data_IF_488570227625
#
_entry.id   IF_488570227625
#
_cell.length_a   1.000
_cell.length_b   1.000
_cell.length_c   1.000
_cell.angle_alpha   90.00
_cell.angle_beta   90.00
_cell.angle_gamma   90.00
#
_symmetry.space_group_name_H-M   'P 1'
#
loop_
_entity.id
_entity.type
_entity.pdbx_description
1 polymer ?
#
# COMPACT_ATOMS: atom_id res chain seq x y z
N UNK A 1 10.99 26.21 5.26
CA UNK A 1 12.67 25.57 5.39
C UNK A 1 13.17 24.54 4.71
N UNK A 2 13.43 25.07 3.99
CA UNK A 2 14.90 24.26 2.85
C UNK A 2 15.36 23.20 4.27
N UNK A 3 15.47 21.46 3.96
CA UNK A 3 16.00 20.88 4.67
C UNK A 3 16.96 20.22 3.92
N UNK A 4 17.97 21.06 5.32
CA UNK A 4 19.56 21.35 4.11
C UNK A 4 20.34 19.72 4.18
N UNK A 5 20.45 18.98 4.77
CA UNK A 5 20.74 17.87 5.46
C UNK A 5 20.14 16.61 3.83
N UNK A 6 18.52 16.55 3.68
CA UNK A 6 18.65 15.94 2.49
C UNK A 6 18.79 17.12 1.40
N UNK A 7 19.27 18.01 1.24
CA UNK A 7 19.78 18.15 0.09
C UNK A 7 21.59 18.31 -0.07
N UNK A 8 21.98 17.88 0.71
CA UNK A 8 23.44 17.58 1.03
C UNK A 8 23.79 15.90 0.69
N UNK A 9 22.61 15.44 1.23
CA UNK A 9 22.79 14.08 1.18
C UNK A 9 22.11 13.17 -0.33
N UNK A 10 21.29 14.48 -0.89
CA UNK A 10 21.08 14.05 -2.30
C UNK A 10 21.94 14.41 -3.32
N UNK A 11 23.25 14.95 -2.80
CA UNK A 11 24.58 15.01 -3.91
C UNK A 11 25.49 13.91 -3.92
N UNK A 12 26.21 13.59 -4.95
CA UNK A 12 27.52 13.01 -5.17
C UNK A 12 28.92 12.35 -3.74
N UNK A 13 28.88 13.56 -3.00
CA UNK A 13 30.26 13.59 -2.33
C UNK A 13 29.50 13.52 -0.94
N UNK A 14 27.84 13.74 -0.82
CA UNK A 14 27.22 13.11 0.18
C UNK A 14 26.96 12.63 0.33
N UNK A 15 26.25 11.61 -0.52
CA UNK A 15 26.04 9.71 -0.55
C UNK A 15 26.95 9.43 -0.59
N UNK A 16 28.27 10.20 -0.59
CA UNK A 16 29.38 9.03 -0.62
C UNK A 16 29.69 9.09 1.15
N UNK A 17 29.98 9.69 1.20
CA UNK A 17 30.20 10.24 3.21
C UNK A 17 29.64 9.93 4.22
N UNK A 18 28.18 10.24 3.68
CA UNK A 18 27.38 9.66 4.60
C UNK A 18 26.83 8.21 4.56
N UNK A 19 27.08 7.39 3.11
CA UNK A 19 27.16 6.04 3.18
C UNK A 19 28.16 5.11 3.94
N UNK A 20 29.86 6.23 4.05
CA UNK A 20 30.89 5.55 4.41
C UNK A 20 30.83 5.60 6.01
N UNK A 21 29.41 6.78 6.89
CA UNK A 21 29.72 6.69 7.94
C UNK A 21 28.41 6.43 8.50
N UNK A 22 27.54 5.55 7.73
CA UNK A 22 26.18 4.73 8.17
C UNK A 22 25.01 5.52 8.33
N UNK A 23 25.76 6.86 7.84
CA UNK A 23 24.05 8.15 8.12
C UNK A 23 23.13 7.60 7.63
N UNK A 24 21.68 8.41 8.11
CA UNK A 24 20.86 8.47 6.93
C UNK A 24 20.41 8.98 5.90
N UNK A 25 19.83 8.43 4.64
CA UNK A 25 20.22 9.10 3.52
C UNK A 25 18.02 8.77 3.05
N UNK A 26 17.70 10.21 3.90
CA UNK A 26 16.41 10.63 3.02
C UNK A 26 16.35 10.78 1.90
N UNK A 27 14.89 10.67 1.70
CA UNK A 27 14.25 10.08 -0.08
C UNK A 27 13.90 11.23 0.10
N UNK A 28 13.82 12.19 -0.89
CA UNK A 28 12.81 13.16 -1.27
C UNK A 28 11.13 12.85 -1.35
N UNK A 29 10.25 13.16 -0.77
CA UNK A 29 8.84 12.62 -0.68
C UNK A 29 8.10 13.24 -2.01
N UNK A 30 7.74 12.64 -2.69
CA UNK A 30 6.68 12.71 -3.91
C UNK A 30 5.26 13.35 -2.89
N UNK A 31 5.03 14.66 -2.95
CA UNK A 31 3.77 15.14 -2.58
C UNK A 31 2.68 15.87 -3.44
N UNK A 32 1.75 15.67 -3.39
CA UNK A 32 0.28 16.27 -4.06
C UNK A 32 0.89 17.67 -4.49
N UNK A 33 1.38 18.12 -5.87
CA UNK A 33 1.25 19.66 -5.97
C UNK A 33 -0.15 19.58 -7.56
N UNK A 34 -0.33 20.57 -8.00
CA UNK A 34 -0.99 20.84 -9.27
C UNK A 34 0.27 20.20 -10.32
N UNK A 35 0.99 20.35 -10.46
CA UNK A 35 2.19 20.04 -11.09
C UNK A 35 2.45 17.96 -11.01
N UNK A 36 2.25 17.86 -9.98
CA UNK A 36 2.14 16.49 -9.32
C UNK A 36 1.04 15.55 -8.54
N UNK A 37 -0.17 15.84 -9.81
CA UNK A 37 -1.68 15.36 -8.94
C UNK A 37 -1.68 14.12 -8.37
N UNK A 38 -0.73 13.18 -9.31
CA UNK A 38 -1.11 11.49 -9.33
C UNK A 38 0.58 10.78 -9.11
N UNK A 39 0.55 9.94 -9.16
CA UNK A 39 1.68 9.06 -9.07
C UNK A 39 2.20 8.94 -10.82
N UNK A 40 3.08 8.28 -11.41
CA UNK A 40 3.49 8.12 -12.67
C UNK A 40 3.83 6.72 -12.57
N UNK A 41 3.65 5.87 -13.58
CA UNK A 41 4.08 4.91 -13.50
C UNK A 41 2.96 3.38 -13.59
N UNK A 42 2.73 2.34 -13.40
CA UNK A 42 1.85 1.14 -13.26
C UNK A 42 1.31 0.61 -11.94
N UNK A 43 0.21 0.22 -11.66
CA UNK A 43 -0.02 -0.30 -10.31
C UNK A 43 0.05 -2.50 -11.07
N UNK A 44 0.89 -2.44 -9.98
CA UNK A 44 0.80 -4.15 -10.38
C UNK A 44 0.06 -5.01 -9.51
N UNK A 45 -0.83 -5.66 -9.58
CA UNK A 45 -1.96 -6.28 -9.12
C UNK A 45 -1.98 -7.70 -8.58
N UNK A 46 -1.81 -8.04 -7.20
CA UNK A 46 -1.18 -9.09 -6.63
C UNK A 46 -2.74 -9.95 -6.00
N UNK A 47 -2.62 -11.15 -6.31
CA UNK A 47 -3.41 -11.82 -5.29
C UNK A 47 -3.00 -13.24 -4.40
N UNK A 48 -2.88 -13.60 -2.91
CA UNK A 48 -2.83 -14.52 -2.31
C UNK A 48 -4.03 -14.97 -1.75
N UNK A 49 -4.47 -16.14 -2.16
CA UNK A 49 -5.08 -17.08 -2.49
C UNK A 49 -6.62 -16.69 -3.27
N UNK A 50 -7.54 -17.21 -2.69
CA UNK A 50 -8.67 -16.37 -3.56
C UNK A 50 -9.46 -15.33 -3.03
N UNK A 51 -9.96 -14.42 -3.96
CA UNK A 51 -10.13 -13.28 -3.58
C UNK A 51 -11.26 -13.17 -2.71
N UNK A 52 -11.56 -12.81 -1.43
CA UNK A 52 -13.05 -12.99 -0.77
C UNK A 52 -13.86 -11.67 -1.07
N UNK A 53 -13.33 -10.56 -1.92
CA UNK A 53 -13.69 -9.01 -2.17
C UNK A 53 -13.89 -9.15 -3.33
N UNK A 54 -15.72 -8.53 -4.05
CA UNK A 54 -15.73 -8.58 -5.39
C UNK A 54 -15.22 -6.80 -5.61
N UNK A 55 -15.65 -6.88 -7.15
CA UNK A 55 -14.98 -5.06 -7.52
C UNK A 55 -13.57 -4.69 -7.28
N UNK A 56 -12.61 -5.52 -6.68
CA UNK A 56 -11.26 -5.26 -6.85
C UNK A 56 -10.58 -4.56 -7.90
N UNK A 57 -10.75 -5.53 -8.96
CA UNK A 57 -10.35 -4.76 -10.11
C UNK A 57 -11.15 -3.41 -10.82
N UNK A 58 -12.28 -3.48 -10.27
CA UNK A 58 -12.73 -1.65 -10.80
C UNK A 58 -12.59 -0.85 -9.99
N UNK A 59 -12.21 -1.08 -8.24
CA UNK A 59 -11.92 -0.07 -7.58
C UNK A 59 -10.54 0.02 -8.04
N UNK A 60 -9.29 -0.62 -8.92
CA UNK A 60 -8.36 -0.73 -9.06
C UNK A 60 -8.08 0.61 -10.13
N UNK A 61 -9.04 0.75 -11.34
CA UNK A 61 -8.93 1.31 -12.36
C UNK A 61 -9.22 3.33 -11.66
N UNK A 62 -9.85 3.11 -10.90
CA UNK A 62 -10.26 4.36 -10.23
C UNK A 62 -9.08 5.68 -10.35
N UNK A 63 -8.39 4.99 -9.57
CA UNK A 63 -6.90 5.95 -9.63
C UNK A 63 -6.16 6.47 -10.59
N UNK A 64 -6.57 6.22 -11.61
CA UNK A 64 -5.84 5.97 -12.97
C UNK A 64 -4.80 5.98 -13.16
N UNK A 65 -4.26 4.96 -12.26
CA UNK A 65 -3.07 3.76 -13.06
C UNK A 65 -3.05 2.68 -13.65
N UNK A 66 -2.34 2.84 -14.31
CA UNK A 66 -2.30 1.58 -15.96
C UNK A 66 -2.25 0.29 -15.04
N UNK A 67 -3.07 -0.30 -14.39
CA UNK A 67 -3.20 -2.11 -14.10
C UNK A 67 -2.08 -2.74 -15.15
N UNK A 68 -1.22 -3.49 -14.71
CA UNK A 68 -0.23 -4.56 -15.35
C UNK A 68 -0.04 -5.40 -14.95
N UNK A 69 0.03 -6.88 -15.91
CA UNK A 69 0.55 -8.31 -15.10
C UNK A 69 2.07 -8.29 -15.10
N UNK A 70 2.92 -7.83 -15.52
CA UNK A 70 4.46 -8.00 -15.37
C UNK A 70 5.44 -7.06 -15.67
N UNK A 71 6.29 -6.84 -15.05
CA UNK A 71 7.28 -6.47 -15.23
C UNK A 71 7.68 -5.53 -15.60
N UNK A 72 8.18 -3.87 -14.46
CA UNK A 72 8.83 -3.01 -14.78
C UNK A 72 9.03 -2.75 -13.47
N UNK A 73 9.47 -1.09 -13.22
CA UNK A 73 9.28 -0.37 -11.94
C UNK A 73 8.03 -0.25 -11.57
N UNK A 74 6.84 -0.70 -10.98
CA UNK A 74 5.60 -0.27 -10.89
C UNK A 74 5.64 1.21 -9.58
N UNK A 75 4.69 2.16 -9.73
CA UNK A 75 4.56 3.13 -9.07
C UNK A 75 3.43 2.68 -7.43
N UNK A 76 2.74 1.23 -8.10
CA UNK A 76 1.88 0.59 -6.83
C UNK A 76 2.06 -0.43 -6.93
N UNK A 77 2.05 -1.60 -6.14
CA UNK A 77 1.58 -2.60 -5.54
C UNK A 77 0.41 -2.78 -4.79
N UNK A 78 -0.45 -3.63 -5.45
CA UNK A 78 -1.94 -3.84 -4.97
C UNK A 78 -1.24 -5.33 -4.46
N UNK A 79 -1.54 -5.94 -3.32
CA UNK A 79 -1.61 -7.56 -2.85
C UNK A 79 -3.59 -7.31 -2.40
N UNK A 80 -4.29 -8.43 -2.92
CA UNK A 80 -5.60 -8.89 -2.67
C UNK A 80 -4.95 -10.11 -1.49
N UNK A 81 -5.12 -10.28 -0.09
CA UNK A 81 -5.02 -10.84 0.75
C UNK A 81 -6.29 -11.05 1.21
N UNK A 82 -7.39 -10.75 1.30
CA UNK A 82 -9.17 -10.98 1.75
C UNK A 82 -9.02 -12.35 1.79
N UNK A 83 -8.56 -13.52 0.71
CA UNK A 83 -9.22 -15.06 0.90
C UNK A 83 -7.98 -15.41 2.26
N UNK A 84 -7.01 -14.68 2.83
CA UNK A 84 -6.03 -15.53 3.48
C UNK A 84 -6.82 -15.65 5.01
N UNK A 85 -7.00 -16.84 5.61
CA UNK A 85 -8.17 -17.37 6.26
C UNK A 85 -7.27 -17.99 7.08
N UNK A 86 -5.89 -18.64 6.88
CA UNK A 86 -5.23 -19.85 8.00
C UNK A 86 -3.83 -19.10 7.71
N UNK A 87 -3.04 -19.52 9.40
CA UNK A 87 -1.42 -19.20 9.25
C UNK A 87 -0.66 -19.76 8.01
N UNK A 88 -1.42 -20.68 7.71
CA UNK A 88 -0.48 -21.37 6.08
C UNK A 88 -0.59 -20.64 5.27
N UNK A 89 -1.29 -19.99 4.74
CA UNK A 89 -2.26 -19.32 3.93
C UNK A 89 -1.06 -18.01 3.65
N UNK A 90 -0.42 -17.26 4.91
CA UNK A 90 0.39 -16.07 4.82
C UNK A 90 1.60 -16.75 4.08
N UNK A 91 1.76 -17.98 3.70
CA UNK A 91 2.55 -18.06 2.59
C UNK A 91 3.27 -17.63 1.55
N UNK A 92 1.28 -17.73 0.93
CA UNK A 92 0.85 -16.97 -0.63
C UNK A 92 0.98 -15.40 -0.24
N UNK A 93 1.35 -15.02 0.46
CA UNK A 93 1.05 -13.64 0.47
C UNK A 93 2.98 -12.75 0.73
N UNK A 94 3.32 -13.78 1.09
CA UNK A 94 5.11 -13.55 0.93
C UNK A 94 5.63 -13.69 0.05
N UNK A 95 5.20 -15.06 -0.71
CA UNK A 95 5.59 -15.46 -2.15
C UNK A 95 4.87 -14.52 -3.47
N UNK A 96 4.00 -13.85 -3.10
CA UNK A 96 3.41 -12.98 -4.06
C UNK A 96 3.93 -11.41 -3.92
N UNK A 97 4.08 -10.97 -2.86
CA UNK A 97 4.92 -9.71 -3.36
C UNK A 97 6.58 -10.20 -2.68
N UNK A 98 7.33 -11.05 -2.80
CA UNK A 98 8.35 -10.48 -2.15
C UNK A 98 9.30 -10.81 -3.75
N UNK A 99 8.95 -11.15 -4.74
CA UNK A 99 9.79 -11.32 -6.17
C UNK A 99 9.53 -9.58 -6.34
N UNK A 100 8.37 -9.14 -6.43
CA UNK A 100 8.15 -7.78 -7.23
C UNK A 100 8.57 -6.60 -5.87
N UNK A 101 8.66 -6.25 -4.60
CA UNK A 101 8.94 -5.94 -3.97
C UNK A 101 10.08 -4.41 -3.83
N UNK A 102 10.68 -5.08 -4.72
CA UNK A 102 12.73 -4.43 -4.64
C UNK A 102 12.27 -3.68 -5.91
N UNK A 103 11.22 -4.27 -6.99
CA UNK A 103 10.94 -3.58 -8.57
C UNK A 103 10.64 -2.04 -8.38
N UNK A 104 9.89 -1.87 -6.97
CA UNK A 104 8.89 -0.60 -6.60
C UNK A 104 9.49 0.66 -7.18
N UNK A 105 9.01 1.11 -8.13
CA UNK A 105 9.78 2.64 -8.08
C UNK A 105 9.64 3.77 -6.58
N UNK A 106 11.24 4.36 -6.48
CA UNK A 106 10.74 5.39 -5.14
C UNK A 106 10.00 6.13 -5.14
N UNK A 107 9.38 6.24 -3.76
CA UNK A 107 8.17 6.93 -3.31
C UNK A 107 7.13 5.88 -3.76
N UNK A 108 7.00 4.82 -4.45
CA UNK A 108 6.35 4.02 -4.62
C UNK A 108 4.93 3.78 -3.49
N UNK A 109 3.85 2.81 -3.63
CA UNK A 109 2.75 2.46 -2.81
C UNK A 109 2.44 1.00 -2.53
N UNK A 110 2.74 0.39 -1.64
CA UNK A 110 2.18 -1.20 -1.32
C UNK A 110 1.15 -0.84 -0.21
N UNK A 111 0.06 -1.56 -1.04
CA UNK A 111 -1.46 -1.73 -0.17
C UNK A 111 -1.12 -3.43 -0.14
N UNK A 112 -2.02 -3.90 1.20
CA UNK A 112 -2.53 -5.16 1.07
C UNK A 112 -4.09 -4.82 1.99
N UNK A 113 -4.92 -5.90 0.68
CA UNK A 113 -6.28 -5.21 1.27
C UNK A 113 -6.67 -7.13 2.04
N UNK A 114 -6.97 -6.73 3.54
CA UNK A 114 -7.41 -7.80 3.63
C UNK A 114 -8.78 -8.05 4.61
N UNK A 115 -9.23 -8.72 4.89
CA UNK A 115 -10.54 -8.58 5.41
C UNK A 115 -10.69 -8.44 7.17
N UNK A 116 -11.38 -7.93 7.72
CA UNK A 116 -11.68 -7.48 9.15
C UNK A 116 -11.64 -8.68 9.56
N UNK A 117 -10.35 -9.06 11.02
CA UNK A 117 -10.85 -10.22 11.68
C UNK A 117 -11.96 -10.69 12.17
N UNK A 118 -12.69 -12.09 11.64
CA UNK A 118 -13.87 -12.53 12.65
C UNK A 118 -13.69 -13.13 13.98
N UNK A 119 -14.95 -12.18 14.79
CA UNK A 119 -15.71 -12.79 15.68
C UNK A 119 -15.55 -14.85 16.16
N UNK A 120 -15.69 -15.45 14.90
CA UNK A 120 -16.67 -16.22 14.82
C UNK A 120 -15.69 -17.15 14.13
N UNK A 121 -14.35 -16.88 14.10
CA UNK A 121 -13.84 -17.47 13.02
C UNK A 121 -12.29 -17.34 13.68
N UNK A 122 -11.56 -17.52 14.67
CA UNK A 122 -10.36 -17.35 15.14
C UNK A 122 -9.46 -17.84 14.54
N UNK A 123 -8.97 -18.92 13.18
CA UNK A 123 -8.26 -19.04 12.74
C UNK A 123 -8.05 -17.77 11.49
N UNK A 124 -9.11 -17.09 10.49
CA UNK A 124 -9.19 -15.99 9.74
C UNK A 124 -8.95 -15.17 10.68
N UNK A 125 -9.57 -14.51 11.92
CA UNK A 125 -8.73 -13.95 12.78
C UNK A 125 -7.35 -13.62 12.85
N UNK A 126 -6.86 -15.07 13.50
CA UNK A 126 -5.21 -14.94 13.45
C UNK A 126 -4.37 -14.67 12.13
N UNK A 127 -4.85 -14.77 11.03
CA UNK A 127 -4.22 -14.98 9.72
C UNK A 127 -4.75 -13.42 9.03
N UNK A 128 -5.69 -12.57 9.32
CA UNK A 128 -6.04 -10.97 9.03
C UNK A 128 -5.18 -10.44 9.81
N UNK A 129 -5.07 -10.66 11.41
CA UNK A 129 -4.53 -9.74 12.36
C UNK A 129 -2.90 -9.86 12.13
N UNK A 130 -2.07 -10.96 11.70
CA UNK A 130 -0.86 -11.29 11.54
C UNK A 130 -0.69 -10.31 10.05
N UNK A 131 -1.31 -9.47 9.10
CA UNK A 131 -0.61 -9.02 7.80
C UNK A 131 -0.75 -7.74 8.52
N UNK A 132 -0.73 -7.23 9.47
CA UNK A 132 -0.88 -5.35 10.39
C UNK A 132 0.98 -6.05 10.98
N UNK A 133 1.59 -6.88 11.25
CA UNK A 133 2.66 -7.38 11.62
C UNK A 133 3.38 -7.20 10.36
N UNK A 134 3.23 -7.75 9.64
CA UNK A 134 4.04 -7.89 8.35
C UNK A 134 3.90 -6.68 7.76
N UNK A 135 3.17 -6.11 7.60
CA UNK A 135 2.78 -4.66 6.46
C UNK A 135 3.78 -3.50 7.57
N UNK A 136 3.58 -3.36 8.65
CA UNK A 136 4.54 -2.80 9.70
C UNK A 136 5.95 -2.96 9.68
N UNK A 137 6.48 -3.86 8.99
CA UNK A 137 7.82 -4.53 9.05
C UNK A 137 8.26 -4.23 7.58
N UNK A 138 6.99 -4.55 6.67
CA UNK A 138 7.85 -4.31 5.39
C UNK A 138 8.09 -2.83 4.78
N UNK A 139 7.02 -1.64 5.88
CA UNK A 139 7.20 -0.66 6.11
C UNK A 139 8.41 0.16 6.37
N UNK A 140 9.04 -0.75 7.37
CA UNK A 140 10.52 -0.16 7.74
C UNK A 140 11.70 -0.46 6.67
N UNK A 141 11.53 -1.59 6.19
CA UNK A 141 12.38 -2.48 5.16
C UNK A 141 11.57 -1.59 3.51
N UNK A 142 11.38 -1.20 3.22
CA UNK A 142 10.75 -1.10 1.99
C UNK A 142 12.15 0.18 1.46
N UNK A 143 11.85 1.05 2.43
CA UNK A 143 12.95 2.50 2.01
C UNK A 143 12.98 3.10 1.22
N UNK A 144 13.54 4.39 0.46
CA UNK A 144 13.22 4.98 -0.93
C UNK A 144 12.07 6.01 -0.65
N UNK A 145 11.24 6.21 0.07
CA UNK A 145 10.36 7.03 0.57
C UNK A 145 9.11 6.14 0.22
N UNK A 146 8.88 5.20 0.15
CA UNK A 146 8.21 4.02 -0.40
C UNK A 146 7.11 3.75 1.09
N UNK A 147 5.76 3.66 0.89
CA UNK A 147 4.57 3.40 1.93
C UNK A 147 4.40 2.09 1.98
N UNK A 148 3.68 1.42 2.60
CA UNK A 148 3.02 0.66 3.15
C UNK A 148 1.72 0.29 3.92
N UNK A 149 0.98 -0.04 3.75
CA UNK A 149 -0.41 0.22 4.32
C UNK A 149 -1.49 -1.23 3.98
N UNK A 150 -2.31 -1.36 5.04
CA UNK A 150 -3.51 -2.38 5.51
C UNK A 150 -4.41 -2.01 5.31
N UNK A 151 -5.52 -2.25 4.14
CA UNK A 151 -6.91 -2.03 4.51
C UNK A 151 -7.82 -3.11 4.91
N UNK A 152 -8.36 -2.82 5.87
CA UNK A 152 -9.27 -4.44 5.91
C UNK A 152 -10.96 -3.68 5.33
N UNK A 153 -11.55 -4.63 4.71
CA UNK A 153 -12.93 -4.75 4.41
C UNK A 153 -13.56 -5.37 4.98
N UNK A 154 -14.67 -5.00 5.75
CA UNK A 154 -15.88 -5.66 6.20
C UNK A 154 -16.45 -7.61 5.40
N UNK A 155 -16.22 -8.08 6.03
CA UNK A 155 -16.63 -9.66 5.45
C UNK A 155 -18.36 -9.08 4.93
N UNK A 156 -18.60 -9.86 3.33
CA UNK A 156 -19.59 -9.37 2.54
C UNK A 156 -19.43 -7.92 1.95
N UNK A 157 -18.47 -6.97 2.23
CA UNK A 157 -18.23 -6.05 1.59
C UNK A 157 -17.43 -5.69 -0.11
N UNK A 158 -17.95 -4.82 -0.30
CA UNK A 158 -17.26 -4.90 -1.94
C UNK A 158 -15.86 -3.59 -1.62
N UNK A 159 -15.29 -4.07 -2.82
CA UNK A 159 -13.78 -3.10 -2.90
C UNK A 159 -14.10 -1.40 -2.90
N UNK A 160 -15.49 -1.34 -3.71
CA UNK A 160 -16.49 0.18 -4.24
C UNK A 160 -16.50 0.87 -2.62
N UNK A 161 -16.50 0.25 -1.56
CA UNK A 161 -16.32 0.66 -0.33
C UNK A 161 -14.73 1.38 0.40
N UNK A 162 -13.78 1.10 0.02
CA UNK A 162 -12.73 1.33 -0.79
C UNK A 162 -12.17 1.95 -1.25
N UNK A 163 -12.65 2.67 -2.58
CA UNK A 163 -12.74 3.62 -3.72
C UNK A 163 -11.67 4.47 -3.26
N UNK A 164 -12.45 5.85 -2.50
CA UNK A 164 -11.97 6.84 -1.87
C UNK A 164 -10.09 6.74 -0.71
N UNK A 165 -10.27 5.30 -0.20
CA UNK A 165 -9.25 5.45 0.55
C UNK A 165 -8.29 4.76 -0.22
N UNK A 166 -8.42 4.04 -1.60
CA UNK A 166 -7.33 3.46 -2.31
C UNK A 166 -7.12 4.96 -3.19
N UNK A 167 -7.79 5.50 -3.51
CA UNK A 167 -7.91 6.68 -4.67
C UNK A 167 -6.72 7.91 -3.69
N UNK A 168 -6.55 7.78 -2.44
CA UNK A 168 -5.86 8.43 -1.53
C UNK A 168 -4.74 7.95 -1.28
N UNK A 169 -4.49 6.60 -1.08
CA UNK A 169 -3.15 5.77 -0.63
C UNK A 169 -2.67 5.38 -1.80
N UNK A 170 -2.95 5.34 -3.14
CA UNK A 170 -2.49 5.25 -4.52
C UNK A 170 -2.07 6.67 -5.25
N UNK A 171 -1.92 7.73 -4.11
CA UNK A 171 -1.68 8.98 -5.00
C UNK A 171 -0.43 9.75 -3.62
N UNK A 172 0.38 10.88 -4.62
CA UNK A 172 1.31 11.64 -3.81
C UNK A 172 0.56 12.23 -2.51
N UNK A 173 -0.73 12.38 -2.19
CA UNK A 173 -1.26 12.76 -0.87
C UNK A 173 -0.50 11.77 -0.07
N UNK A 174 -0.60 10.67 0.06
CA UNK A 174 -0.38 9.78 1.27
C UNK A 174 0.88 9.50 1.41
N UNK A 175 2.10 10.51 1.22
CA UNK A 175 3.47 10.40 1.05
C UNK A 175 4.30 9.98 2.28
N UNK A 176 3.36 10.56 3.50
CA UNK A 176 3.45 10.48 5.09
C UNK A 176 2.90 9.75 5.68
N UNK A 177 2.28 8.72 5.25
CA UNK A 177 1.45 7.80 5.88
C UNK A 177 1.57 6.35 5.37
N UNK A 178 2.39 5.64 6.20
CA UNK A 178 3.09 4.30 5.96
C UNK A 178 2.88 3.46 7.42
N UNK A 179 2.44 2.46 7.56
CA UNK A 179 2.59 1.21 8.14
C UNK A 179 1.24 1.58 8.75
N UNK A 180 -0.01 1.96 8.56
CA UNK A 180 -0.79 2.02 9.14
C UNK A 180 -2.04 1.24 8.51
N UNK A 181 -2.93 0.82 9.63
CA UNK A 181 -4.24 -0.19 9.12
C UNK A 181 -5.30 0.86 8.91
N UNK A 182 -6.28 0.70 8.00
CA UNK A 182 -7.35 1.31 7.78
C UNK A 182 -8.69 0.42 7.73
N UNK A 183 -9.12 0.45 8.57
CA UNK A 183 -10.78 -0.30 8.25
C UNK A 183 -11.71 0.18 8.04
N UNK A 184 -12.44 -0.25 7.26
CA UNK A 184 -13.64 0.73 6.57
C UNK A 184 -15.02 -0.07 7.54
N UNK A 185 -15.96 0.67 8.14
CA UNK A 185 -16.86 0.36 8.06
C UNK A 185 -17.76 -0.07 7.26
N UNK A 186 -19.08 -0.80 7.38
CA UNK A 186 -20.52 -0.64 6.45
C UNK A 186 -20.61 1.37 7.20
N UNK A 187 -20.56 1.02 5.63
CA UNK A 187 -21.25 2.34 5.90
C UNK A 187 -22.78 2.62 5.97
N UNK A 188 -23.23 3.33 7.27
CA UNK A 188 -24.39 3.96 7.36
C UNK A 188 -25.12 4.42 6.47
N UNK A 189 -25.92 4.49 4.73
CA UNK A 189 -26.18 5.27 4.21
C UNK A 189 -26.38 6.59 4.78
N UNK A 190 -26.02 7.21 4.34
CA UNK A 190 -26.30 8.70 4.95
C UNK A 190 -26.86 9.18 3.64
N UNK A 191 -28.51 9.88 4.31
CA UNK A 191 -29.55 9.67 3.29
C UNK A 191 -28.62 11.18 2.46
N UNK A 192 -28.70 11.03 1.06
CA UNK A 192 -28.22 12.10 0.14
C UNK A 192 -29.30 13.89 0.93
N UNK A 193 -28.70 14.95 0.56
CA UNK A 193 -29.73 16.17 0.79
C UNK A 193 -30.34 15.81 0.00
N UNK A 194 -32.23 15.86 0.30
CA UNK A 194 -33.44 16.07 -0.64
C UNK A 194 -33.08 17.04 -1.39
N UNK A 195 -33.40 17.11 -2.70
CA UNK A 195 -33.10 18.27 -3.50
C UNK A 195 -34.40 19.09 -3.48
#
# INVERSE_FOLDING_TARGET
MADRYLHLTGTAPGRFLTRRLGLPQPAPLRRWTLETPRLEGSLLHLTAGASAVTGVAEALSRPGLPVVGDTGRPAAIVLDATGVTTAAGLGDVHAALHPVVRSLAPGGRIVVLGTVPSPDDHHQAAAQQALEGFVRSLGKETGRGSTVQLVRIPAGGTARAAESTLRFLLSPRSAYVSGQVIELTAATATPGPAA
#
